data_IF_358141379409
#
_entry.id   IF_358141379409
#
_cell.length_a   1.000
_cell.length_b   1.000
_cell.length_c   1.000
_cell.angle_alpha   90.00
_cell.angle_beta   90.00
_cell.angle_gamma   90.00
#
_symmetry.space_group_name_H-M   'P 1'
#
loop_
_entity.id
_entity.type
_entity.pdbx_description
1 polymer ?
#
# COMPACT_ATOMS: atom_id res chain seq x y z
N UNK A 1 -7.15 11.26 26.45
CA UNK A 1 -5.62 12.05 26.04
C UNK A 1 -4.91 11.14 25.52
N UNK A 2 -4.11 10.63 26.35
CA UNK A 2 -3.25 9.44 26.35
C UNK A 2 -3.63 8.15 25.15
N UNK A 3 -4.83 7.34 25.15
CA UNK A 3 -5.26 6.86 24.59
C UNK A 3 -5.54 6.94 23.23
N UNK A 4 -6.21 8.68 22.83
CA UNK A 4 -6.40 9.24 21.26
C UNK A 4 -4.78 9.80 20.90
N UNK A 5 -4.36 10.18 21.52
CA UNK A 5 -2.32 10.79 21.22
C UNK A 5 -2.03 9.33 20.24
N UNK A 6 -2.17 8.45 21.17
CA UNK A 6 -2.07 7.09 21.10
C UNK A 6 -2.49 6.84 19.49
N UNK A 7 -3.40 6.86 19.09
CA UNK A 7 -4.07 6.34 18.02
C UNK A 7 -3.61 6.72 17.21
N UNK A 8 -3.79 8.13 17.27
CA UNK A 8 -2.87 9.37 16.10
C UNK A 8 -1.51 8.92 15.56
N UNK A 9 -0.90 8.58 16.32
CA UNK A 9 0.58 8.00 16.35
C UNK A 9 0.39 6.58 15.75
N UNK A 10 -0.65 5.74 15.95
CA UNK A 10 -0.29 4.73 15.41
C UNK A 10 -0.46 4.32 14.12
N UNK A 11 -1.51 5.26 13.72
CA UNK A 11 -2.59 5.92 12.56
C UNK A 11 -0.83 6.36 11.41
N UNK A 12 0.04 7.22 12.00
CA UNK A 12 0.92 7.48 11.38
C UNK A 12 2.19 6.93 10.67
N UNK A 13 2.74 5.88 11.95
CA UNK A 13 2.83 4.33 11.62
C UNK A 13 2.58 4.22 10.55
N UNK A 14 1.26 3.08 10.89
CA UNK A 14 0.90 2.61 9.65
C UNK A 14 0.59 3.11 7.90
N UNK A 15 0.87 3.96 8.19
CA UNK A 15 1.12 5.20 7.18
C UNK A 15 2.52 4.74 6.09
N UNK A 16 3.62 5.12 7.19
CA UNK A 16 5.17 4.64 6.88
C UNK A 16 5.03 3.27 6.35
N UNK A 17 4.18 2.84 6.96
CA UNK A 17 4.42 1.24 6.81
C UNK A 17 3.64 0.75 5.48
N UNK A 18 2.59 1.01 4.79
CA UNK A 18 2.25 1.39 3.59
C UNK A 18 3.11 1.84 2.51
N UNK A 19 3.96 3.14 2.78
CA UNK A 19 4.64 3.64 1.58
C UNK A 19 5.79 2.61 1.63
N UNK A 20 6.37 1.78 2.55
CA UNK A 20 7.59 0.86 2.47
C UNK A 20 7.01 -0.39 1.43
N UNK A 21 5.83 -0.79 2.10
CA UNK A 21 5.05 -1.68 0.83
C UNK A 21 4.76 -1.31 -0.29
N UNK A 22 4.18 0.19 -0.49
CA UNK A 22 4.27 0.56 -2.09
C UNK A 22 6.08 0.70 -2.90
N UNK A 23 6.72 1.16 -2.03
CA UNK A 23 7.97 1.01 -2.52
C UNK A 23 8.52 -0.13 -3.16
N UNK A 24 8.69 -0.78 -2.17
CA UNK A 24 9.07 -2.40 -2.37
C UNK A 24 8.33 -3.18 -3.56
N UNK A 25 6.73 -2.70 -3.64
CA UNK A 25 5.94 -3.38 -4.77
C UNK A 25 6.38 -2.71 -5.67
N UNK A 26 6.62 -1.42 -6.11
CA UNK A 26 6.79 -1.18 -7.35
C UNK A 26 8.12 -1.51 -7.88
N UNK A 27 9.55 -1.56 -6.75
CA UNK A 27 10.50 -2.80 -7.19
C UNK A 27 10.38 -4.05 -7.73
N UNK A 28 9.97 -4.85 -7.37
CA UNK A 28 9.30 -5.94 -7.25
C UNK A 28 8.48 -6.14 -8.96
N UNK A 29 7.92 -5.21 -9.26
CA UNK A 29 7.36 -4.96 -10.70
C UNK A 29 8.09 -5.12 -11.43
N UNK A 30 9.30 -3.87 -11.24
CA UNK A 30 10.75 -4.28 -12.13
C UNK A 30 11.22 -5.02 -12.05
N UNK A 31 11.55 -5.85 -11.08
CA UNK A 31 12.94 -6.67 -10.96
C UNK A 31 11.73 -8.16 -12.44
N UNK A 32 10.39 -8.07 -11.75
CA UNK A 32 9.74 -9.03 -12.79
C UNK A 32 9.67 -8.82 -14.04
N UNK A 33 9.79 -7.75 -14.27
CA UNK A 33 10.04 -6.96 -15.70
C UNK A 33 11.30 -7.81 -16.34
N UNK A 34 12.10 -7.36 -15.78
CA UNK A 34 13.83 -7.58 -16.29
C UNK A 34 13.78 -8.95 -16.43
N UNK A 35 13.11 -9.45 -15.24
CA UNK A 35 13.27 -10.98 -15.35
C UNK A 35 13.00 -11.89 -16.63
N UNK A 36 11.73 -11.31 -17.20
CA UNK A 36 10.85 -11.95 -18.07
C UNK A 36 11.87 -11.48 -19.23
N UNK A 37 11.90 -10.27 -19.09
CA UNK A 37 12.93 -9.78 -20.53
C UNK A 37 14.50 -10.74 -20.81
N UNK A 38 14.72 -11.23 -19.70
CA UNK A 38 16.23 -12.09 -19.86
C UNK A 38 16.06 -13.02 -20.39
N UNK A 39 15.30 -13.72 -19.54
CA UNK A 39 14.72 -15.13 -19.51
C UNK A 39 13.95 -15.16 -21.33
N UNK A 40 13.34 -14.40 -22.17
CA UNK A 40 12.75 -14.29 -23.28
C UNK A 40 13.96 -14.00 -23.98
N UNK A 41 15.12 -13.12 -23.68
CA UNK A 41 16.33 -13.33 -24.65
C UNK A 41 17.01 -14.09 -24.75
N UNK A 42 17.11 -15.22 -23.58
CA UNK A 42 18.17 -16.02 -23.53
C UNK A 42 17.02 -17.94 -24.10
N UNK A 43 15.61 -17.64 -23.89
CA UNK A 43 15.43 -18.54 -24.22
C UNK A 43 14.07 -18.32 -25.17
N UNK A 44 14.59 -18.27 -26.27
CA UNK A 44 14.35 -17.69 -28.08
C UNK A 44 13.37 -18.95 -28.75
N UNK A 45 12.56 -18.28 -29.44
CA UNK A 45 11.64 -19.16 -30.32
C UNK A 45 9.91 -19.23 -29.74
N UNK A 46 9.06 -19.40 -30.73
CA UNK A 46 7.61 -19.12 -30.52
C UNK A 46 6.77 -19.63 -29.35
N UNK A 47 7.42 -20.90 -28.91
CA UNK A 47 6.92 -21.88 -27.66
C UNK A 47 7.15 -21.27 -26.33
N UNK A 48 8.63 -20.63 -26.13
CA UNK A 48 9.06 -19.72 -25.31
C UNK A 48 7.66 -18.23 -25.31
N UNK A 49 8.08 -17.68 -26.41
CA UNK A 49 7.02 -16.24 -26.56
C UNK A 49 5.88 -16.54 -25.90
N UNK A 50 4.97 -17.54 -26.55
CA UNK A 50 3.64 -17.80 -26.05
C UNK A 50 3.54 -17.95 -24.10
N UNK A 51 4.68 -18.99 -24.03
CA UNK A 51 4.57 -18.99 -22.25
C UNK A 51 5.35 -17.80 -21.73
N UNK A 52 5.77 -17.31 -21.83
CA UNK A 52 6.51 -16.03 -21.50
C UNK A 52 5.60 -14.79 -20.91
N UNK A 53 4.79 -14.54 -22.53
CA UNK A 53 3.48 -13.83 -22.52
C UNK A 53 2.20 -14.52 -21.66
N UNK A 54 1.75 -15.25 -21.57
CA UNK A 54 0.75 -16.21 -20.61
C UNK A 54 1.16 -15.91 -19.39
N UNK A 55 2.81 -15.93 -18.58
CA UNK A 55 3.23 -15.57 -17.26
C UNK A 55 3.69 -14.20 -17.59
N UNK A 56 3.39 -13.47 -18.50
CA UNK A 56 4.20 -11.68 -18.35
C UNK A 56 1.98 -11.66 -17.82
N UNK A 57 1.22 -12.07 -18.60
CA UNK A 57 -0.05 -11.48 -18.04
C UNK A 57 -1.16 -11.93 -17.09
N UNK A 58 -0.69 -13.18 -15.96
CA UNK A 58 -0.53 -13.49 -15.23
C UNK A 58 -0.29 -12.66 -14.16
N UNK A 59 0.86 -12.22 -14.72
CA UNK A 59 1.74 -11.44 -13.34
C UNK A 59 1.06 -9.81 -13.58
N UNK A 60 0.73 -9.50 -14.50
CA UNK A 60 0.46 -8.30 -14.68
C UNK A 60 -1.24 -8.19 -13.67
N UNK A 61 -1.90 -9.08 -13.80
CA UNK A 61 -3.16 -9.79 -13.52
C UNK A 61 -2.79 -9.40 -11.97
N UNK A 62 -2.15 -10.33 -11.41
CA UNK A 62 -1.67 -9.91 -9.93
C UNK A 62 -1.59 -8.43 -9.31
N UNK A 63 -0.02 -8.03 -10.23
CA UNK A 63 0.14 -6.28 -9.57
C UNK A 63 -0.68 -5.52 -9.81
N UNK A 64 -2.23 -5.71 -11.01
CA UNK A 64 -2.97 -5.10 -10.85
C UNK A 64 -4.13 -5.26 -9.30
N UNK A 65 -4.50 -6.46 -9.34
CA UNK A 65 -5.10 -6.90 -8.41
C UNK A 65 -4.65 -6.12 -6.92
N UNK A 66 -2.97 -6.30 -6.49
CA UNK A 66 -2.59 -5.88 -5.34
C UNK A 66 -2.26 -4.65 -5.59
N UNK A 67 -2.08 -3.58 -6.28
CA UNK A 67 -1.99 -2.33 -6.21
C UNK A 67 -3.50 -1.45 -6.20
N UNK A 68 -4.92 -2.51 -6.96
CA UNK A 68 -5.76 -2.39 -5.90
C UNK A 68 -6.29 -1.93 -4.46
N UNK A 69 -5.62 -3.76 -3.67
CA UNK A 69 -5.76 -3.67 -2.58
C UNK A 69 -4.92 -2.16 -1.71
N UNK A 70 -3.58 -1.92 -2.52
CA UNK A 70 -3.10 -0.97 -1.91
C UNK A 70 -3.47 0.25 -1.54
N UNK A 71 -4.23 0.52 -3.02
CA UNK A 71 -5.39 2.34 -2.92
C UNK A 71 -6.65 1.71 -1.74
N UNK A 72 -7.17 0.78 -1.80
CA UNK A 72 -7.79 0.51 -0.81
C UNK A 72 -7.73 0.89 0.69
N UNK A 73 -6.66 0.38 1.03
CA UNK A 73 -5.59 0.36 2.44
C UNK A 73 -5.13 1.62 2.66
N UNK A 74 -5.15 2.66 1.68
CA UNK A 74 -4.39 3.93 1.90
C UNK A 74 -5.49 4.83 2.05
N UNK A 75 -6.68 4.82 1.75
CA UNK A 75 -8.12 5.02 1.60
C UNK A 75 -8.69 4.81 3.22
N UNK A 76 -8.07 3.86 3.96
CA UNK A 76 -8.94 2.88 5.24
C UNK A 76 -7.93 3.59 5.78
N UNK A 77 -6.36 3.82 5.52
CA UNK A 77 -5.50 4.41 6.97
C UNK A 77 -6.11 6.01 7.07
N UNK A 78 -6.08 6.72 5.58
CA UNK A 78 -6.13 8.32 5.65
C UNK A 78 -7.48 8.54 6.53
N UNK A 79 -8.61 7.21 6.30
CA UNK A 79 -9.74 7.41 6.93
C UNK A 79 -9.67 7.28 8.43
N UNK A 80 -8.84 6.49 8.80
CA UNK A 80 -8.87 6.16 10.48
C UNK A 80 -7.91 7.18 10.72
N UNK A 81 -6.85 7.89 10.13
CA UNK A 81 -5.88 9.20 10.72
C UNK A 81 -6.92 10.33 10.99
N UNK A 82 -7.98 10.43 9.90
CA UNK A 82 -8.60 11.78 9.93
C UNK A 82 -9.57 11.52 11.05
N UNK A 83 -10.64 9.90 11.03
CA UNK A 83 -11.27 9.99 12.15
C UNK A 83 -10.05 10.09 14.01
N UNK A 84 -9.33 9.62 13.65
CA UNK A 84 -8.54 9.69 15.36
C UNK A 84 -7.77 11.00 15.61
N UNK A 85 -7.76 12.06 14.37
CA UNK A 85 -7.52 13.59 15.26
C UNK A 85 -8.44 13.74 15.28
N UNK A 86 -9.56 14.28 15.03
CA UNK A 86 -11.25 14.47 15.04
C UNK A 86 -11.09 14.41 16.62
N UNK A 87 -11.18 12.71 16.90
CA UNK A 87 -11.57 12.17 18.15
C UNK A 87 -10.54 12.82 19.14
N UNK A 88 -9.24 13.14 19.23
CA UNK A 88 -8.41 14.25 19.77
C UNK A 88 -8.71 15.38 20.08
N UNK A 89 -9.08 16.05 18.91
CA UNK A 89 -10.13 17.80 19.18
C UNK A 89 -10.92 17.59 19.94
N UNK A 90 -12.31 16.81 19.70
CA UNK A 90 -13.18 16.14 20.66
C UNK A 90 -12.87 16.37 22.09
N UNK A 91 -12.03 15.13 21.90
CA UNK A 91 -11.79 15.26 24.15
C UNK A 91 -10.93 16.63 24.64
N UNK A 92 -10.04 17.36 23.49
CA UNK A 92 -9.61 18.95 24.03
C UNK A 92 -10.92 19.70 24.65
N UNK A 93 -11.61 19.90 23.52
CA UNK A 93 -13.02 20.92 23.67
C UNK A 93 -13.98 20.55 25.18
N UNK A 94 -13.91 18.67 24.66
CA UNK A 94 -15.10 18.44 26.04
C UNK A 94 -14.05 18.84 27.78
N UNK A 95 -12.72 18.81 27.56
CA UNK A 95 -11.83 19.40 28.52
C UNK A 95 -11.88 20.25 28.96
N UNK A 96 -11.75 21.74 27.70
CA UNK A 96 -11.44 22.77 27.92
C UNK A 96 -13.17 23.57 28.43
N UNK A 97 -14.36 22.63 27.71
CA UNK A 97 -16.04 22.81 28.46
C UNK A 97 -15.84 22.33 30.08
N UNK A 98 -15.50 21.31 30.62
CA UNK A 98 -15.71 20.99 31.58
C UNK A 98 -14.62 21.85 32.86
N UNK A 99 -14.14 22.51 32.44
CA UNK A 99 -12.96 23.38 33.52
C UNK A 99 -13.77 25.04 33.50
N UNK A 100 -14.57 25.44 32.84
CA UNK A 100 -14.96 26.67 32.69
C UNK A 100 -16.65 26.52 33.69
#
# INVERSE_FOLDING_TARGET
>A
MKQQEEAVRRSIEKQRELEDVEREFRQLKRQQDDLLSRIGNAWRGNHSENKLGAIGLDLAQEQRMTQKKLYNLDDQLQAEHKQAKADVERAKEAKADATH
#
